data_IF_671906371641
#
_entry.id   IF_671906371641
#
_cell.length_a   1.000
_cell.length_b   1.000
_cell.length_c   1.000
_cell.angle_alpha   90.00
_cell.angle_beta   90.00
_cell.angle_gamma   90.00
#
_symmetry.space_group_name_H-M   'P 1'
#
loop_
_entity.id
_entity.type
_entity.pdbx_description
1 polymer ?
#
# COMPACT_ATOMS: atom_id res chain seq x y z
N UNK A 1 -10.90 -15.40 -11.22
CA UNK A 1 -9.86 -14.49 -11.68
C UNK A 1 -8.51 -15.44 -11.81
N UNK A 2 -7.51 -14.64 -12.90
CA UNK A 2 -6.31 -15.48 -12.72
C UNK A 2 -5.58 -15.37 -11.52
N UNK A 3 -5.04 -15.56 -10.84
CA UNK A 3 -3.79 -14.79 -10.50
C UNK A 3 -2.97 -13.94 -10.57
N UNK A 4 -2.60 -13.34 -12.06
CA UNK A 4 -2.09 -12.99 -13.17
C UNK A 4 -2.92 -11.36 -13.25
N UNK A 5 -4.37 -11.62 -13.22
CA UNK A 5 -4.70 -10.04 -13.34
C UNK A 5 -4.77 -9.51 -11.75
N UNK A 6 -5.11 -10.63 -10.57
CA UNK A 6 -4.93 -9.60 -9.34
C UNK A 6 -3.69 -9.06 -8.93
N UNK A 7 -2.46 -10.18 -9.42
CA UNK A 7 -1.11 -8.82 -9.51
C UNK A 7 -1.14 -7.71 -10.15
N UNK A 8 -1.79 -7.82 -11.28
CA UNK A 8 -1.93 -6.67 -11.99
C UNK A 8 -2.43 -5.30 -11.82
N UNK A 9 -3.48 -5.79 -10.98
CA UNK A 9 -4.53 -4.41 -10.08
C UNK A 9 -4.13 -4.18 -8.69
N UNK A 10 -3.23 -4.99 -7.83
CA UNK A 10 -2.47 -4.29 -6.97
C UNK A 10 -1.55 -3.42 -7.20
N UNK A 11 -0.65 -4.11 -8.66
CA UNK A 11 0.18 -3.28 -8.97
C UNK A 11 0.20 -1.80 -9.28
N UNK A 12 -0.96 -1.72 -10.14
CA UNK A 12 -1.87 -0.94 -10.37
C UNK A 12 -2.33 0.65 -9.41
N UNK A 13 -2.80 -0.67 -8.14
CA UNK A 13 -3.44 0.30 -6.80
C UNK A 13 -2.03 1.07 -5.95
N UNK A 14 -0.66 0.54 -6.04
CA UNK A 14 0.00 0.58 -5.87
C UNK A 14 0.75 1.64 -6.38
N UNK A 15 0.85 1.88 -7.77
CA UNK A 15 1.68 2.81 -8.33
C UNK A 15 0.57 3.94 -8.20
N UNK A 16 -0.88 4.12 -8.08
CA UNK A 16 -1.60 5.21 -7.96
C UNK A 16 -1.73 5.59 -6.37
N UNK A 17 -1.18 4.90 -5.53
CA UNK A 17 -1.47 4.97 -3.78
C UNK A 17 0.07 5.58 -3.67
N UNK A 18 1.34 5.62 -4.48
CA UNK A 18 2.71 6.38 -4.66
C UNK A 18 2.14 7.95 -5.13
N UNK A 19 1.58 7.79 -6.28
CA UNK A 19 1.40 9.47 -7.08
C UNK A 19 0.67 10.06 -6.20
N UNK A 20 -0.37 9.88 -5.51
CA UNK A 20 -1.10 10.67 -4.37
C UNK A 20 -0.44 10.66 -3.16
N UNK A 21 0.82 9.92 -2.38
CA UNK A 21 1.55 10.30 -1.16
C UNK A 21 2.64 11.26 -2.00
N UNK A 22 3.22 11.47 -3.55
CA UNK A 22 3.91 12.12 -3.76
C UNK A 22 3.19 13.62 -3.64
N UNK A 23 1.87 13.68 -4.17
CA UNK A 23 1.50 14.58 -4.62
C UNK A 23 1.32 15.42 -3.01
N UNK A 24 1.51 14.99 -2.16
CA UNK A 24 1.55 15.69 -1.27
C UNK A 24 2.47 15.60 0.00
N UNK A 25 3.05 15.68 -1.03
CA UNK A 25 4.53 15.74 -0.34
C UNK A 25 4.76 17.25 0.44
N UNK A 26 4.26 18.11 -0.42
CA UNK A 26 5.10 19.45 0.01
C UNK A 26 4.08 20.31 0.23
N UNK A 27 3.32 19.83 1.75
CA UNK A 27 2.24 21.10 2.18
C UNK A 27 2.79 20.67 3.87
N UNK A 28 2.36 21.84 5.14
CA UNK A 28 2.66 22.27 6.05
C UNK A 28 0.76 21.90 6.66
N UNK A 29 -0.10 21.71 5.50
CA UNK A 29 -1.52 21.41 6.13
C UNK A 29 -1.76 20.25 7.10
N UNK A 30 -2.06 20.52 8.38
CA UNK A 30 -2.42 19.53 9.40
C UNK A 30 -3.45 18.04 8.67
N UNK A 31 -4.55 18.35 7.68
CA UNK A 31 -5.45 17.38 7.16
C UNK A 31 -4.80 17.14 6.03
N UNK A 32 -3.63 17.45 5.51
CA UNK A 32 -3.03 16.56 4.29
C UNK A 32 -2.28 15.88 4.67
N UNK A 33 -1.39 16.26 5.55
CA UNK A 33 -0.84 15.27 6.79
C UNK A 33 -1.53 13.66 6.96
N UNK A 34 -2.63 14.53 7.22
CA UNK A 34 -3.31 12.87 8.08
C UNK A 34 -3.86 12.14 6.83
N UNK A 35 -3.75 12.50 5.35
CA UNK A 35 -4.65 12.34 4.30
C UNK A 35 -3.22 11.17 3.83
N UNK A 36 -2.08 11.94 3.77
CA UNK A 36 -0.65 11.42 3.40
C UNK A 36 -0.77 10.01 4.13
N UNK A 37 -0.71 10.05 5.88
CA UNK A 37 -0.70 8.95 7.07
C UNK A 37 -1.17 7.90 6.38
N UNK A 38 -3.09 8.18 5.77
CA UNK A 38 -3.86 7.33 5.89
C UNK A 38 -3.29 6.68 4.08
N UNK A 39 -2.66 7.34 3.68
CA UNK A 39 -2.29 6.97 2.24
C UNK A 39 -1.11 5.68 1.90
N UNK A 40 0.03 6.21 3.00
CA UNK A 40 0.62 5.63 3.50
C UNK A 40 0.84 4.19 4.11
N UNK A 41 -0.67 4.34 4.80
CA UNK A 41 -0.78 2.81 5.86
C UNK A 41 -1.33 1.77 4.32
N UNK A 42 -1.92 2.98 3.78
CA UNK A 42 -2.74 1.93 2.56
C UNK A 42 -1.92 1.31 1.22
N UNK A 43 -0.82 1.70 1.50
CA UNK A 43 0.57 1.14 0.33
C UNK A 43 1.17 0.29 0.68
N UNK A 44 1.56 0.63 2.03
CA UNK A 44 1.56 -0.96 3.09
C UNK A 44 1.58 -2.35 3.19
N UNK A 45 -0.50 -1.82 2.96
CA UNK A 45 -1.28 -3.05 2.95
C UNK A 45 -1.45 -3.45 1.42
N UNK A 46 -1.27 -2.72 0.38
CA UNK A 46 -1.22 -2.93 -1.06
C UNK A 46 0.01 -4.01 -1.33
N UNK A 47 1.51 -3.71 -1.25
CA UNK A 47 2.74 -4.30 -0.73
C UNK A 47 2.56 -5.47 0.03
N UNK A 48 2.15 -5.66 1.14
CA UNK A 48 1.57 -7.08 1.93
C UNK A 48 0.63 -8.27 0.94
N UNK A 49 -0.07 -7.35 0.54
CA UNK A 49 -1.24 -8.30 -0.26
C UNK A 49 -0.14 -8.69 -2.00
N UNK A 50 0.67 -7.88 -2.51
CA UNK A 50 1.37 -8.13 -3.40
C UNK A 50 2.36 -9.09 -3.24
N UNK A 51 3.11 -9.63 -1.62
CA UNK A 51 4.34 -10.13 -1.30
C UNK A 51 3.22 -11.70 -1.17
N UNK A 52 2.13 -11.82 -0.48
CA UNK A 52 1.48 -12.53 -0.46
C UNK A 52 0.84 -13.42 -1.88
N UNK A 53 0.63 -12.76 -2.52
CA UNK A 53 0.53 -13.27 -4.05
C UNK A 53 1.77 -13.86 -4.94
N UNK A 54 2.98 -13.21 -4.28
CA UNK A 54 3.77 -13.53 -4.56
C UNK A 54 4.95 -14.67 -3.57
N UNK A 55 3.85 -15.23 -3.02
CA UNK A 55 3.91 -16.66 -1.94
C UNK A 55 5.04 -16.07 -1.13
N UNK A 56 5.80 -15.33 -1.16
CA UNK A 56 6.67 -14.54 0.02
C UNK A 56 5.81 -13.56 1.08
N UNK A 57 5.01 -14.96 1.89
CA UNK A 57 3.88 -14.80 3.24
C UNK A 57 4.83 -14.49 4.21
N UNK A 58 6.02 -13.83 4.29
CA UNK A 58 6.94 -13.31 5.68
C UNK A 58 6.40 -12.24 5.87
N UNK A 59 5.49 -11.20 5.15
CA UNK A 59 5.14 -9.88 6.13
C UNK A 59 3.69 -9.85 6.51
N UNK A 60 3.08 -11.00 5.76
CA UNK A 60 1.54 -10.95 6.77
C UNK A 60 2.01 -11.27 7.72
N UNK A 61 3.06 -12.55 8.47
CA UNK A 61 3.07 -12.81 9.72
C UNK A 61 3.33 -11.15 10.31
N UNK A 62 4.52 -10.78 10.60
CA UNK A 62 4.67 -9.38 10.97
C UNK A 62 3.93 -8.36 11.50
N UNK A 63 2.63 -8.21 10.13
CA UNK A 63 1.81 -7.05 10.22
C UNK A 63 0.78 -7.87 11.50
N UNK A 64 0.68 -9.07 11.75
CA UNK A 64 -0.57 -9.94 12.36
C UNK A 64 -0.12 -9.74 14.00
N UNK A 65 0.84 -10.06 14.27
CA UNK A 65 1.44 -10.15 15.44
C UNK A 65 1.95 -8.91 16.14
N UNK A 66 1.70 -7.67 15.46
CA UNK A 66 1.44 -5.93 16.30
C UNK A 66 0.40 -5.95 17.30
N UNK A 67 -0.30 -6.54 17.22
CA UNK A 67 -1.37 -6.45 18.56
C UNK A 67 -1.16 -7.12 19.67
#
# INVERSE_FOLDING_TARGET
>A
MKQAELKKLVGAAIDRSNKNVAALINTDNPQVLGLRRAHLVQAQALNAVLDALNNNSVMLRIMGECN
#
